data_IF_660122186251
#
_entry.id   IF_660122186251
#
_cell.length_a   1.000
_cell.length_b   1.000
_cell.length_c   1.000
_cell.angle_alpha   90.00
_cell.angle_beta   90.00
_cell.angle_gamma   90.00
#
_symmetry.space_group_name_H-M   'P 1'
#
loop_
_entity.id
_entity.type
_entity.pdbx_description
1 polymer ?
#
# COMPACT_ATOMS: atom_id res chain seq x y z
N UNK A 1 2.71 68.55 14.68
CA UNK A 1 4.44 68.41 15.02
C UNK A 1 4.23 67.34 14.26
N UNK A 2 5.61 66.68 13.20
CA UNK A 2 5.84 65.65 12.25
C UNK A 2 6.77 65.02 13.09
N UNK A 3 6.73 63.76 12.58
CA UNK A 3 7.35 62.31 12.97
C UNK A 3 6.90 61.19 12.54
N UNK A 4 7.90 61.00 10.94
CA UNK A 4 7.88 60.84 9.72
C UNK A 4 8.57 59.02 10.98
N UNK A 5 8.25 58.00 10.58
CA UNK A 5 9.06 56.83 10.88
C UNK A 5 9.01 55.94 9.85
N UNK A 6 9.73 55.70 8.66
CA UNK A 6 10.51 55.39 7.99
C UNK A 6 11.26 53.55 8.20
N UNK A 7 10.07 52.95 7.65
CA UNK A 7 10.39 51.12 7.60
C UNK A 7 11.34 50.89 6.84
N UNK A 8 12.46 50.21 7.20
CA UNK A 8 13.36 49.74 6.39
C UNK A 8 13.31 48.60 6.07
N UNK A 9 12.79 48.12 4.94
CA UNK A 9 12.78 46.97 4.13
C UNK A 9 14.29 46.68 4.15
N UNK A 10 15.11 45.22 4.56
CA UNK A 10 15.97 44.99 4.41
C UNK A 10 15.86 43.65 4.07
N UNK A 11 16.24 43.75 2.53
CA UNK A 11 16.08 42.08 1.52
C UNK A 11 17.73 41.10 2.38
N UNK A 12 17.35 40.64 2.98
CA UNK A 12 18.03 39.24 3.15
C UNK A 12 18.03 38.49 2.22
N UNK A 13 19.26 38.51 1.06
CA UNK A 13 19.49 37.17 0.37
C UNK A 13 19.81 36.56 0.99
N UNK A 14 18.92 35.23 1.13
CA UNK A 14 19.64 33.96 1.41
C UNK A 14 20.04 33.09 0.19
N UNK A 15 21.22 33.20 0.21
CA UNK A 15 21.86 32.07 -0.72
C UNK A 15 21.87 31.13 -0.11
N UNK A 16 20.98 30.25 -0.74
CA UNK A 16 20.88 28.59 -0.61
C UNK A 16 22.13 27.92 -1.27
N UNK A 17 23.16 27.90 -0.70
CA UNK A 17 24.52 26.93 -1.26
C UNK A 17 23.45 25.31 -1.37
N UNK A 18 23.25 24.88 -2.43
CA UNK A 18 22.58 23.71 -2.28
C UNK A 18 23.88 22.50 -2.41
N UNK A 19 24.55 22.08 -1.19
CA UNK A 19 25.20 21.35 -1.22
C UNK A 19 24.41 20.19 -1.75
N UNK A 20 24.76 19.57 -3.06
CA UNK A 20 24.30 18.23 -3.65
C UNK A 20 25.20 16.97 -2.41
N UNK A 21 24.44 16.55 -1.71
CA UNK A 21 24.58 15.43 -0.95
C UNK A 21 24.14 13.87 -1.72
N UNK A 22 24.94 13.65 -2.84
CA UNK A 22 25.09 12.89 -3.70
C UNK A 22 25.08 11.73 -2.26
N UNK A 23 23.81 11.04 -2.35
CA UNK A 23 22.90 9.90 -2.24
C UNK A 23 24.13 8.52 -2.86
N UNK A 24 25.18 8.40 -2.23
CA UNK A 24 25.43 6.85 -2.19
C UNK A 24 24.27 6.13 -2.54
N UNK A 25 23.97 5.78 -2.93
CA UNK A 25 23.02 4.44 -3.11
C UNK A 25 23.47 2.89 -2.33
N UNK A 26 23.66 2.94 -1.26
CA UNK A 26 23.83 1.73 -0.79
C UNK A 26 23.76 0.77 -1.65
N UNK A 27 24.41 -0.13 -1.80
CA UNK A 27 24.04 -1.73 -2.90
C UNK A 27 22.51 -1.97 -1.57
N UNK A 28 22.07 -2.58 -2.18
CA UNK A 28 20.89 -3.59 -1.11
C UNK A 28 21.39 -4.28 -1.02
N UNK A 29 21.59 -4.37 1.16
CA UNK A 29 22.29 -5.48 1.28
C UNK A 29 20.89 -6.41 1.05
N UNK A 30 21.48 -7.98 0.66
CA UNK A 30 20.93 -9.02 1.02
C UNK A 30 20.24 -9.74 2.22
N UNK A 31 18.68 -9.47 2.14
CA UNK A 31 18.31 -9.54 3.62
C UNK A 31 18.77 -11.72 3.39
N UNK A 32 18.90 -11.62 4.47
CA UNK A 32 18.98 -13.19 5.17
C UNK A 32 18.23 -13.52 5.50
N UNK A 33 17.22 -14.65 5.11
CA UNK A 33 15.71 -15.09 5.64
C UNK A 33 15.67 -16.42 5.46
N UNK A 34 15.47 -16.94 7.15
CA UNK A 34 14.89 -18.13 7.20
C UNK A 34 13.51 -18.24 7.65
N UNK A 35 12.56 -18.99 7.27
CA UNK A 35 11.04 -19.36 7.46
C UNK A 35 10.75 -18.94 8.33
N UNK A 36 10.81 -18.81 9.76
CA UNK A 36 10.25 -18.19 10.84
C UNK A 36 10.89 -16.67 10.93
N UNK A 37 11.55 -16.29 10.15
CA UNK A 37 11.95 -14.74 9.88
C UNK A 37 11.54 -14.29 9.09
N UNK A 38 11.11 -15.05 8.02
CA UNK A 38 9.75 -14.50 6.79
C UNK A 38 8.72 -14.51 7.33
N UNK A 39 7.71 -15.41 8.20
CA UNK A 39 6.50 -14.95 8.47
C UNK A 39 7.08 -14.01 9.57
N UNK A 40 7.80 -13.98 10.59
CA UNK A 40 7.57 -12.44 11.63
C UNK A 40 7.74 -11.68 10.77
N UNK A 41 8.57 -11.13 10.09
CA UNK A 41 9.02 -9.89 9.36
C UNK A 41 7.13 -9.52 8.23
N UNK A 42 6.98 -10.54 7.94
CA UNK A 42 5.23 -10.83 7.19
C UNK A 42 4.65 -9.79 8.34
N UNK A 43 4.19 -10.79 9.28
CA UNK A 43 3.17 -10.48 10.03
C UNK A 43 3.63 -9.06 10.50
N UNK A 44 4.58 -8.39 10.77
CA UNK A 44 5.07 -7.50 11.25
C UNK A 44 4.64 -5.91 10.40
N UNK A 45 5.07 -6.49 8.58
CA UNK A 45 4.69 -5.03 8.16
C UNK A 45 4.11 -5.58 7.20
N UNK A 46 3.11 -6.54 6.68
CA UNK A 46 2.49 -6.79 5.51
C UNK A 46 1.51 -5.35 5.38
N UNK A 47 1.07 -5.05 4.63
CA UNK A 47 -0.43 -4.16 4.60
C UNK A 47 -1.72 -4.77 4.87
N UNK A 48 -2.06 -5.84 4.43
CA UNK A 48 -2.95 -6.56 4.62
C UNK A 48 -3.32 -6.33 6.64
N UNK A 49 -2.30 -6.97 6.92
CA UNK A 49 -2.47 -7.19 8.53
C UNK A 49 -2.52 -5.89 9.42
N UNK A 50 -2.06 -4.99 8.25
CA UNK A 50 -2.12 -3.40 8.82
C UNK A 50 -3.14 -2.49 8.56
N UNK A 51 -3.75 -2.74 7.11
CA UNK A 51 -5.80 -2.86 7.02
C UNK A 51 -6.07 -2.92 8.08
N UNK A 52 -6.13 -4.73 8.27
CA UNK A 52 -7.14 -5.29 9.21
C UNK A 52 -7.21 -4.56 10.84
N UNK A 53 -6.04 -4.31 11.11
CA UNK A 53 -5.65 -3.97 12.41
C UNK A 53 -6.45 -2.51 12.27
N UNK A 54 -6.19 -1.83 11.22
CA UNK A 54 -6.33 -0.29 11.31
C UNK A 54 -8.69 -0.42 11.30
N UNK A 55 -9.21 -1.53 10.65
CA UNK A 55 -10.56 -1.56 10.61
C UNK A 55 -10.86 -2.09 11.95
N UNK A 56 -10.20 -2.69 12.90
CA UNK A 56 -10.31 -3.58 13.94
C UNK A 56 -10.71 -2.05 15.06
N UNK A 57 -9.65 -0.98 15.02
CA UNK A 57 -9.23 -0.17 15.65
C UNK A 57 -10.66 1.09 15.39
N UNK A 58 -10.71 1.07 13.90
CA UNK A 58 -11.81 1.92 13.95
C UNK A 58 -13.23 1.16 14.55
N UNK A 59 -13.39 0.08 14.79
CA UNK A 59 -14.76 -0.87 14.50
C UNK A 59 -14.60 -0.27 16.35
N UNK A 60 -13.57 -0.46 17.27
CA UNK A 60 -13.74 -0.21 18.98
C UNK A 60 -14.10 1.44 19.18
N UNK A 61 -13.57 2.23 17.92
CA UNK A 61 -13.83 3.86 18.17
C UNK A 61 -15.50 3.69 17.73
N UNK A 62 -16.02 2.97 16.88
CA UNK A 62 -16.94 2.96 16.80
C UNK A 62 -18.43 2.03 17.78
N UNK A 63 -17.82 1.10 18.52
CA UNK A 63 -18.27 1.17 19.75
C UNK A 63 -18.64 2.30 20.94
N UNK A 64 -17.29 2.97 20.95
CA UNK A 64 -17.15 3.88 21.84
C UNK A 64 -18.18 4.78 21.69
N UNK A 65 -17.84 5.03 20.34
CA UNK A 65 -18.86 6.13 19.39
C UNK A 65 -20.78 5.93 20.01
N UNK A 66 -20.81 4.70 19.58
CA UNK A 66 -22.46 4.41 20.41
C UNK A 66 -22.89 4.55 21.97
N UNK A 67 -21.53 3.91 22.65
CA UNK A 67 -21.61 4.04 23.99
C UNK A 67 -21.59 5.50 24.14
N UNK A 68 -21.30 6.14 23.64
CA UNK A 68 -21.00 7.86 24.42
C UNK A 68 -22.30 8.52 23.88
N UNK A 69 -23.35 7.81 22.94
CA UNK A 69 -24.56 8.40 22.56
C UNK A 69 -25.26 7.89 23.63
N UNK A 70 -25.19 7.62 25.09
CA UNK A 70 -26.04 7.50 25.98
C UNK A 70 -25.99 8.85 27.01
N UNK A 71 -24.63 9.46 26.82
CA UNK A 71 -24.62 10.84 27.83
C UNK A 71 -25.13 12.19 27.03
N UNK A 72 -25.84 12.07 25.49
CA UNK A 72 -26.40 12.97 24.93
C UNK A 72 -25.56 13.65 24.05
N UNK A 73 -25.92 14.77 23.75
CA UNK A 73 -24.73 15.62 22.87
C UNK A 73 -24.91 17.11 22.85
N UNK A 74 -24.07 17.94 22.19
CA UNK A 74 -24.31 19.56 22.34
C UNK A 74 -24.03 19.76 21.04
N UNK A 75 -24.57 20.63 20.87
CA UNK A 75 -24.68 21.35 19.00
C UNK A 75 -24.68 22.28 19.19
N UNK A 76 -23.99 23.23 18.35
CA UNK A 76 -23.72 24.27 18.01
C UNK A 76 -23.80 25.03 16.17
N UNK A 77 -24.78 25.88 15.94
CA UNK A 77 -25.56 25.67 14.79
C UNK A 77 -25.05 27.20 14.85
N UNK A 78 -24.62 27.88 13.64
CA UNK A 78 -24.44 29.40 13.31
C UNK A 78 -25.09 29.27 12.21
N UNK A 79 -25.96 29.96 12.12
CA UNK A 79 -26.56 30.32 10.51
C UNK A 79 -26.82 31.93 10.06
N UNK A 80 -26.28 32.40 9.20
CA UNK A 80 -26.43 33.27 8.37
C UNK A 80 -27.09 33.27 7.07
N UNK A 81 -28.49 34.46 7.18
CA UNK A 81 -29.08 34.54 6.10
C UNK A 81 -29.40 35.98 6.13
N UNK A 82 -29.53 36.09 4.50
CA UNK A 82 -29.63 37.56 3.67
C UNK A 82 -30.96 37.34 3.31
N UNK A 83 -32.12 38.33 3.29
CA UNK A 83 -33.27 38.10 2.92
C UNK A 83 -33.74 39.08 1.88
N UNK A 84 -33.77 39.34 0.67
CA UNK A 84 -33.90 40.64 -0.13
C UNK A 84 -35.38 40.37 -0.61
N UNK A 85 -35.98 41.35 -0.05
CA UNK A 85 -37.58 41.63 -0.61
C UNK A 85 -36.89 42.92 -1.16
N UNK A 86 -38.56 42.84 -2.55
CA UNK A 86 -38.66 43.93 -3.22
C UNK A 86 -39.92 44.59 -2.79
N UNK A 87 -39.86 46.07 -2.40
CA UNK A 87 -41.78 46.07 -1.95
C UNK A 87 -41.52 47.29 -2.74
N UNK A 88 -42.91 47.17 -3.12
CA UNK A 88 -43.83 47.64 -4.18
C UNK A 88 -44.48 48.74 -3.36
N UNK A 89 -44.32 50.04 -3.96
CA UNK A 89 -45.14 50.36 -3.30
C UNK A 89 -46.97 50.80 -3.31
N UNK A 90 -47.78 50.92 -2.79
CA UNK A 90 -49.08 50.75 -2.90
C UNK A 90 -49.02 52.01 -3.89
N UNK A 91 -50.07 51.54 -5.21
CA UNK A 91 -50.13 52.15 -6.27
C UNK A 91 -49.32 52.78 -6.98
N UNK A 92 -47.60 51.97 -7.21
CA UNK A 92 -46.62 52.50 -8.00
C UNK A 92 -46.50 50.88 -8.38
N UNK A 93 -46.05 51.06 -10.08
CA UNK A 93 -46.20 50.14 -11.12
C UNK A 93 -44.82 49.72 -10.83
N UNK A 94 -43.59 50.16 -10.18
CA UNK A 94 -42.23 50.03 -10.02
C UNK A 94 -41.39 49.58 -8.85
N UNK A 95 -40.62 48.68 -8.46
CA UNK A 95 -40.48 48.21 -7.32
C UNK A 95 -39.68 49.48 -6.61
N UNK A 96 -40.18 49.67 -5.44
CA UNK A 96 -38.65 50.78 -4.97
C UNK A 96 -37.46 50.47 -4.35
N UNK A 97 -36.88 49.75 -4.99
CA UNK A 97 -35.62 48.65 -4.32
C UNK A 97 -35.57 47.99 -3.59
N UNK A 98 -34.65 46.75 -3.47
CA UNK A 98 -34.42 45.87 -2.35
C UNK A 98 -34.32 46.29 -0.97
N UNK A 99 -35.18 46.11 -0.12
CA UNK A 99 -34.77 45.82 1.67
C UNK A 99 -34.27 44.09 1.48
N UNK A 100 -33.10 44.13 2.17
CA UNK A 100 -32.41 43.32 2.59
C UNK A 100 -32.44 43.02 4.19
N UNK A 101 -32.64 42.35 4.60
CA UNK A 101 -32.44 42.06 6.01
C UNK A 101 -31.29 41.03 6.34
N UNK A 102 -30.60 41.48 6.69
CA UNK A 102 -29.36 39.99 7.88
C UNK A 102 -30.05 39.68 8.40
N UNK A 103 -29.84 38.16 8.65
CA UNK A 103 -30.04 37.63 10.05
C UNK A 103 -29.00 36.66 10.19
N UNK A 104 -28.79 36.57 11.53
CA UNK A 104 -27.19 35.70 12.04
C UNK A 104 -28.25 35.16 13.50
N UNK A 105 -28.18 33.72 13.32
CA UNK A 105 -28.61 33.19 14.41
C UNK A 105 -27.35 32.44 14.95
N UNK A 106 -27.22 32.14 15.86
CA UNK A 106 -26.68 31.07 16.86
C UNK A 106 -27.22 30.12 17.79
N UNK A 107 -27.31 29.08 17.46
CA UNK A 107 -28.44 28.05 18.65
C UNK A 107 -26.98 26.94 19.25
N UNK A 108 -27.20 27.01 20.71
CA UNK A 108 -26.38 25.98 21.03
C UNK A 108 -27.90 25.29 21.83
N UNK A 109 -27.93 23.78 21.72
CA UNK A 109 -28.73 22.71 21.86
C UNK A 109 -27.85 21.52 22.30
N UNK A 110 -28.33 21.48 23.89
CA UNK A 110 -28.15 19.85 24.38
C UNK A 110 -29.47 19.35 24.40
N UNK A 111 -29.07 17.90 23.65
CA UNK A 111 -29.79 16.71 24.02
C UNK A 111 -29.46 15.42 24.67
N UNK A 112 -29.98 15.23 25.71
CA UNK A 112 -30.10 13.89 26.80
C UNK A 112 -30.98 13.16 26.27
N UNK A 113 -31.05 12.02 25.47
CA UNK A 113 -31.80 10.70 25.34
C UNK A 113 -32.18 10.12 26.83
N UNK A 114 -33.52 10.17 27.37
CA UNK A 114 -33.65 9.65 29.21
C UNK A 114 -34.44 8.00 28.19
N UNK A 115 -35.34 7.97 27.70
CA UNK A 115 -35.65 6.65 26.99
C UNK A 115 -35.54 6.30 25.56
N UNK A 116 -35.28 5.35 25.08
CA UNK A 116 -35.00 5.51 23.51
C UNK A 116 -35.99 4.20 23.27
N UNK A 117 -36.39 3.50 24.12
CA UNK A 117 -37.10 2.06 24.01
C UNK A 117 -36.47 1.19 23.19
N UNK A 118 -34.95 1.14 23.57
CA UNK A 118 -34.16 -0.45 22.99
C UNK A 118 -32.94 0.21 22.13
N UNK A 119 -33.45 1.28 21.61
CA UNK A 119 -32.64 1.88 20.46
C UNK A 119 -31.19 2.02 20.60
N UNK A 120 -30.57 2.56 21.99
CA UNK A 120 -29.27 2.54 21.63
C UNK A 120 -28.83 1.69 22.28
N UNK A 121 -29.26 0.26 23.47
CA UNK A 121 -28.81 -0.85 23.52
C UNK A 121 -28.91 -1.79 22.79
N UNK A 122 -29.38 -1.57 21.50
CA UNK A 122 -29.65 -2.27 20.36
C UNK A 122 -28.00 -1.84 19.03
N UNK A 123 -28.17 -0.40 19.58
CA UNK A 123 -27.03 -0.33 18.36
C UNK A 123 -25.41 -0.42 19.48
N UNK A 124 -25.42 -0.47 20.47
CA UNK A 124 -24.04 -1.03 21.64
C UNK A 124 -24.24 -2.41 20.62
N UNK A 125 -25.15 -3.16 21.01
CA UNK A 125 -24.71 -4.64 20.99
C UNK A 125 -24.26 -4.78 18.96
N UNK A 126 -25.00 -3.97 18.30
CA UNK A 126 -24.90 -3.83 16.90
C UNK A 126 -23.12 -3.61 16.45
N UNK A 127 -22.31 -2.55 17.39
CA UNK A 127 -21.52 -2.26 17.53
C UNK A 127 -20.18 -3.43 18.39
N UNK A 128 -21.00 -4.23 19.15
CA UNK A 128 -19.98 -4.96 19.38
C UNK A 128 -19.98 -6.17 18.67
N UNK A 129 -20.77 -6.52 18.23
CA UNK A 129 -21.08 -7.71 17.07
C UNK A 129 -19.86 -7.25 16.06
N UNK A 130 -19.97 -5.96 15.70
CA UNK A 130 -18.93 -5.53 14.84
C UNK A 130 -17.45 -5.65 14.98
N UNK A 131 -17.49 -5.22 16.22
CA UNK A 131 -15.98 -5.43 16.67
C UNK A 131 -15.30 -6.63 16.71
N UNK A 132 -16.30 -7.22 17.08
CA UNK A 132 -15.88 -9.17 17.17
C UNK A 132 -15.98 -9.49 15.62
N UNK A 133 -16.56 -9.42 14.70
CA UNK A 133 -16.55 -9.65 13.13
C UNK A 133 -15.08 -8.78 13.06
N UNK A 134 -14.55 -7.80 12.89
CA UNK A 134 -13.58 -7.29 12.79
C UNK A 134 -12.68 -7.75 13.82
N UNK A 135 -12.65 -7.95 14.83
CA UNK A 135 -11.49 -9.16 15.82
C UNK A 135 -10.87 -10.19 14.69
N UNK A 136 -12.58 -10.78 14.65
CA UNK A 136 -12.06 -12.67 13.74
C UNK A 136 -11.41 -12.09 12.18
N UNK A 137 -11.80 -11.14 11.28
CA UNK A 137 -11.06 -10.58 10.53
C UNK A 137 -9.75 -10.52 10.40
N UNK A 138 -9.24 -9.78 11.69
CA UNK A 138 -7.31 -9.68 11.99
C UNK A 138 -7.25 -10.55 11.72
N UNK A 139 -7.71 -11.99 12.75
CA UNK A 139 -7.48 -13.22 13.14
C UNK A 139 -7.06 -13.91 11.54
N UNK A 140 -7.88 -14.06 11.13
CA UNK A 140 -7.95 -14.51 8.94
C UNK A 140 -6.77 -13.93 8.67
N UNK A 141 -6.89 -12.06 8.61
CA UNK A 141 -5.34 -11.62 8.24
C UNK A 141 -4.26 -12.57 8.38
N UNK A 142 -4.38 -12.71 9.69
CA UNK A 142 -3.20 -12.86 10.28
C UNK A 142 -2.75 -14.39 9.51
N UNK A 143 -3.88 -15.58 9.94
CA UNK A 143 -3.21 -16.68 9.13
C UNK A 143 -2.93 -16.85 7.49
N UNK A 144 -3.63 -15.76 7.01
CA UNK A 144 -3.33 -15.76 5.32
C UNK A 144 -2.01 -15.09 5.50
N UNK A 145 -1.37 -14.30 5.58
CA UNK A 145 -0.51 -13.80 5.83
C UNK A 145 0.47 -14.48 6.21
N UNK A 146 0.39 -15.33 7.10
CA UNK A 146 1.51 -16.54 7.56
C UNK A 146 1.47 -17.71 6.81
N UNK A 147 0.46 -18.03 6.11
CA UNK A 147 0.45 -19.00 4.70
C UNK A 147 1.15 -18.22 3.36
N UNK A 148 0.73 -16.98 2.94
CA UNK A 148 1.33 -16.77 1.52
C UNK A 148 3.03 -16.49 2.48
N UNK A 149 3.21 -15.98 3.53
CA UNK A 149 4.92 -15.73 3.65
C UNK A 149 5.55 -17.09 3.23
N UNK A 150 4.78 -18.27 4.11
CA UNK A 150 5.79 -19.75 4.17
C UNK A 150 5.44 -19.92 2.33
N UNK A 151 4.39 -20.02 1.77
CA UNK A 151 4.75 -20.37 0.36
C UNK A 151 5.12 -19.91 -0.61
N UNK A 152 5.45 -18.57 -0.42
CA UNK A 152 6.19 -17.64 -1.06
C UNK A 152 7.82 -18.12 -0.88
N UNK A 153 8.07 -18.24 0.49
CA UNK A 153 9.40 -18.77 1.12
C UNK A 153 9.74 -19.81 0.03
N UNK A 154 8.64 -20.81 0.13
CA UNK A 154 9.24 -22.39 -0.76
C UNK A 154 8.94 -22.06 -2.10
N UNK A 155 7.99 -21.03 -2.54
CA UNK A 155 7.99 -20.51 -3.65
C UNK A 155 9.59 -20.06 -4.82
N UNK A 156 10.27 -19.45 -3.49
CA UNK A 156 11.30 -19.16 -4.07
C UNK A 156 12.83 -20.40 -3.86
N UNK A 157 12.44 -20.84 -2.76
CA UNK A 157 13.49 -22.10 -2.76
C UNK A 157 13.53 -23.31 -4.41
N UNK A 158 11.90 -23.19 -5.30
CA UNK A 158 11.76 -24.17 -6.07
C UNK A 158 12.56 -23.34 -6.90
N UNK A 159 12.01 -21.88 -7.45
CA UNK A 159 12.57 -21.40 -8.44
C UNK A 159 13.96 -20.81 -8.36
N UNK A 160 15.13 -21.13 -7.18
CA UNK A 160 16.10 -20.93 -7.40
C UNK A 160 16.88 -22.96 -7.50
N UNK A 161 16.07 -24.05 -7.16
CA UNK A 161 16.66 -25.18 -7.49
C UNK A 161 16.16 -25.54 -9.21
N UNK A 162 14.95 -24.71 -9.57
CA UNK A 162 15.06 -25.06 -11.08
C UNK A 162 16.21 -23.98 -12.03
N UNK A 163 16.12 -23.02 -11.48
CA UNK A 163 17.20 -22.31 -11.88
C UNK A 163 19.16 -22.93 -12.10
N UNK A 164 19.05 -23.73 -11.05
CA UNK A 164 20.48 -24.55 -10.45
C UNK A 164 20.40 -25.35 -11.59
N UNK A 165 18.77 -26.10 -11.84
CA UNK A 165 18.72 -26.97 -12.91
C UNK A 165 19.00 -26.91 -13.93
N UNK A 166 18.29 -25.93 -14.38
CA UNK A 166 18.79 -25.70 -15.74
C UNK A 166 19.80 -25.12 -16.34
N UNK A 167 20.73 -24.43 -15.35
CA UNK A 167 22.09 -24.19 -15.95
C UNK A 167 22.91 -25.40 -16.04
N UNK A 168 22.37 -26.06 -14.83
CA UNK A 168 23.61 -27.59 -14.86
C UNK A 168 22.95 -28.25 -16.68
N UNK A 169 21.82 -28.20 -17.19
CA UNK A 169 21.18 -28.80 -18.14
C UNK A 169 21.96 -27.72 -19.46
N UNK A 170 22.09 -26.43 -19.59
CA UNK A 170 23.08 -26.01 -20.56
C UNK A 170 24.33 -26.13 -20.84
N UNK A 171 25.07 -26.20 -19.11
CA UNK A 171 26.34 -26.70 -19.48
C UNK A 171 26.65 -27.63 -19.81
N UNK A 172 25.63 -29.14 -19.92
CA UNK A 172 26.25 -30.44 -20.76
C UNK A 172 25.58 -30.80 -21.56
N UNK A 173 24.47 -29.73 -22.34
CA UNK A 173 24.26 -29.82 -23.67
C UNK A 173 25.79 -28.97 -24.12
N UNK A 174 25.86 -27.76 -23.86
CA UNK A 174 27.12 -27.28 -24.45
C UNK A 174 28.24 -28.33 -24.76
N UNK A 175 28.74 -29.11 -23.25
CA UNK A 175 29.53 -29.80 -23.59
C UNK A 175 28.86 -31.09 -25.01
N UNK A 176 28.11 -31.47 -24.83
CA UNK A 176 27.38 -32.41 -26.13
C UNK A 176 27.84 -31.40 -27.16
N UNK A 177 27.42 -30.48 -27.39
CA UNK A 177 27.57 -29.70 -28.56
C UNK A 177 29.14 -29.87 -29.11
N UNK A 178 29.92 -29.65 -28.16
CA UNK A 178 31.64 -29.45 -28.60
C UNK A 178 31.83 -30.85 -28.88
N UNK A 179 31.67 -31.63 -28.16
CA UNK A 179 32.07 -33.15 -28.44
C UNK A 179 31.53 -33.85 -29.74
N UNK A 180 29.70 -33.45 -29.93
CA UNK A 180 29.67 -33.44 -32.02
C UNK A 180 30.41 -32.68 -32.61
N UNK A 181 30.60 -31.58 -32.54
CA UNK A 181 31.51 -30.50 -33.16
C UNK A 181 33.00 -30.91 -33.32
N UNK A 182 33.39 -31.64 -32.44
CA UNK A 182 35.19 -32.77 -32.52
C UNK A 182 34.96 -33.44 -33.48
N UNK A 183 33.83 -34.36 -32.93
CA UNK A 183 33.13 -35.83 -34.26
C UNK A 183 32.97 -35.08 -35.88
N UNK A 184 32.21 -34.02 -36.01
CA UNK A 184 32.47 -33.55 -37.29
C UNK A 184 33.32 -33.25 -38.57
N UNK A 185 34.73 -32.73 -37.34
CA UNK A 185 35.55 -32.25 -37.67
C UNK A 185 36.67 -32.69 -37.87
N UNK A 186 36.55 -34.14 -37.67
CA UNK A 186 36.95 -35.54 -37.52
C UNK A 186 36.46 -36.48 -38.84
N UNK A 187 35.40 -35.94 -39.32
CA UNK A 187 34.52 -37.23 -39.60
C UNK A 187 33.86 -37.78 -39.78
N UNK A 188 33.33 -38.09 -38.25
CA UNK A 188 33.03 -39.24 -37.41
C UNK A 188 30.94 -39.40 -37.24
N UNK A 189 31.13 -37.58 -37.48
CA UNK A 189 29.79 -37.68 -37.38
C UNK A 189 28.69 -36.49 -38.56
N UNK A 190 27.61 -36.62 -38.70
CA UNK A 190 27.13 -35.58 -39.77
C UNK A 190 27.14 -34.15 -38.99
N UNK A 191 26.71 -33.25 -40.14
CA UNK A 191 26.48 -32.04 -39.93
C UNK A 191 25.29 -31.75 -39.46
N UNK A 192 24.09 -32.86 -39.74
CA UNK A 192 22.80 -32.60 -38.79
C UNK A 192 22.58 -32.79 -37.81
N UNK A 193 23.91 -33.58 -37.06
CA UNK A 193 24.37 -34.03 -35.21
C UNK A 193 24.30 -32.70 -34.57
N UNK A 194 25.78 -31.93 -35.22
CA UNK A 194 25.85 -30.81 -35.28
C UNK A 194 24.61 -29.39 -34.64
N UNK A 195 24.28 -29.31 -36.24
CA UNK A 195 22.49 -28.88 -36.06
C UNK A 195 21.66 -28.81 -35.19
N UNK A 196 21.54 -30.12 -34.92
CA UNK A 196 20.63 -30.52 -34.16
C UNK A 196 20.99 -30.51 -32.71
N UNK A 197 22.58 -30.86 -31.79
CA UNK A 197 23.27 -30.45 -30.65
C UNK A 197 23.16 -28.80 -30.57
N UNK A 198 22.94 -28.06 -31.99
CA UNK A 198 22.88 -26.48 -31.38
C UNK A 198 21.80 -26.00 -31.33
N UNK A 199 20.71 -26.58 -31.87
CA UNK A 199 19.31 -26.21 -31.23
C UNK A 199 18.51 -26.82 -30.18
N UNK A 200 19.24 -27.82 -29.44
CA UNK A 200 18.88 -28.29 -28.39
C UNK A 200 19.41 -27.21 -26.93
N UNK A 201 20.82 -26.91 -27.56
CA UNK A 201 21.30 -25.60 -26.24
C UNK A 201 20.44 -24.51 -26.63
N UNK A 202 19.92 -24.11 -27.41
CA UNK A 202 19.64 -22.58 -27.58
C UNK A 202 18.12 -23.33 -26.75
N UNK A 203 17.75 -23.84 -27.43
CA UNK A 203 16.08 -24.31 -26.55
C UNK A 203 16.73 -24.55 -24.94
N UNK A 204 17.56 -24.96 -24.16
CA UNK A 204 18.05 -25.24 -23.17
C UNK A 204 18.48 -23.74 -22.73
N UNK A 205 19.12 -22.91 -23.25
CA UNK A 205 19.02 -21.32 -23.02
C UNK A 205 18.06 -20.66 -22.64
N UNK A 206 16.95 -20.51 -23.60
CA UNK A 206 15.70 -19.87 -23.53
C UNK A 206 15.16 -20.56 -22.24
N UNK A 207 15.12 -21.77 -22.03
CA UNK A 207 14.09 -22.26 -20.71
C UNK A 207 14.91 -21.96 -19.72
N UNK A 208 16.23 -21.51 -18.93
CA UNK A 208 16.97 -21.31 -18.29
C UNK A 208 16.80 -19.39 -17.88
N UNK A 209 16.24 -19.01 -19.31
CA UNK A 209 16.07 -17.71 -19.07
C UNK A 209 14.69 -17.33 -18.66
N UNK A 210 13.87 -18.32 -19.07
CA UNK A 210 12.14 -18.48 -18.63
C UNK A 210 12.47 -18.78 -16.93
N UNK A 211 13.28 -19.31 -16.76
CA UNK A 211 13.33 -19.92 -15.14
C UNK A 211 14.12 -18.80 -14.67
N UNK A 212 14.56 -17.79 -14.72
CA UNK A 212 15.62 -16.67 -14.62
C UNK A 212 14.01 -15.62 -13.72
N UNK A 213 13.06 -15.73 -15.02
CA UNK A 213 12.53 -14.61 -14.52
C UNK A 213 11.60 -14.98 -13.81
N UNK A 214 11.03 -16.49 -14.20
CA UNK A 214 10.44 -17.05 -12.76
C UNK A 214 10.77 -16.61 -11.09
N UNK A 215 12.18 -17.07 -11.14
CA UNK A 215 12.64 -16.75 -9.69
C UNK A 215 12.75 -15.48 -9.45
N UNK A 216 13.27 -14.39 -10.47
CA UNK A 216 12.63 -13.21 -10.56
C UNK A 216 11.34 -12.63 -9.85
N UNK A 217 10.46 -12.72 -10.55
CA UNK A 217 8.87 -13.16 -10.04
C UNK A 217 8.70 -13.21 -9.12
N UNK A 218 9.10 -14.48 -8.18
CA UNK A 218 8.84 -15.14 -7.32
C UNK A 218 9.56 -14.29 -5.93
N UNK A 219 10.81 -13.72 -6.34
CA UNK A 219 11.32 -13.03 -5.43
C UNK A 219 10.59 -11.47 -5.05
N UNK A 220 10.24 -11.01 -6.54
CA UNK A 220 9.26 -9.66 -5.91
C UNK A 220 7.95 -10.35 -5.32
N UNK A 221 7.23 -11.31 -5.47
CA UNK A 221 5.97 -11.49 -4.51
C UNK A 221 6.20 -12.17 -3.49
N UNK A 222 7.35 -12.59 -2.94
CA UNK A 222 7.71 -12.81 -1.49
C UNK A 222 8.01 -11.53 -0.94
N UNK A 223 8.79 -10.09 -1.63
CA UNK A 223 9.08 -9.28 -1.11
C UNK A 223 7.94 -8.03 -0.87
N UNK A 224 6.72 -8.20 -1.44
CA UNK A 224 5.64 -7.99 -1.73
C UNK A 224 4.87 -8.59 -0.16
N UNK A 225 4.84 -8.98 -0.27
CA UNK A 225 4.08 -9.79 1.04
C UNK A 225 4.99 -9.57 2.41
N UNK A 226 6.51 -9.66 2.58
CA UNK A 226 7.67 -9.61 3.57
C UNK A 226 6.85 -8.12 3.71
N UNK A 227 6.60 -7.09 3.14
CA UNK A 227 6.00 -5.24 2.89
C UNK A 227 7.80 -4.71 3.00
N UNK A 228 8.45 -5.37 1.78
CA UNK A 228 9.79 -4.84 1.12
C UNK A 228 9.83 -4.41 -0.18
N UNK A 229 10.76 -3.37 -0.22
CA UNK A 229 10.51 -3.15 -1.94
C UNK A 229 11.22 -4.25 -3.09
N UNK A 230 10.28 -4.12 -3.90
CA UNK A 230 10.15 -5.38 -4.76
C UNK A 230 11.51 -5.86 -5.34
N UNK A 231 12.34 -4.79 -5.41
CA UNK A 231 13.88 -5.27 -5.41
C UNK A 231 14.83 -5.72 -4.72
N UNK A 232 14.15 -5.80 -3.41
CA UNK A 232 15.12 -6.03 -2.15
C UNK A 232 16.20 -7.95 -2.37
N UNK A 233 17.39 -7.93 -3.01
CA UNK A 233 17.89 -9.11 -2.81
C UNK A 233 17.26 -9.53 -1.70
N UNK A 234 17.04 -11.34 -1.87
CA UNK A 234 16.50 -12.40 -0.65
C UNK A 234 17.73 -13.39 -0.28
N UNK A 235 18.19 -13.61 0.43
CA UNK A 235 19.36 -14.82 0.41
C UNK A 235 18.56 -15.82 1.63
N UNK A 236 17.89 -17.02 0.99
CA UNK A 236 17.31 -17.87 1.68
C UNK A 236 18.05 -18.75 2.30
N UNK A 237 18.22 -19.68 3.66
CA UNK A 237 18.94 -20.34 4.88
C UNK A 237 18.06 -21.80 4.81
#
# INVERSE_FOLDING_TARGET
MHIHKKALIGAVFLSVLSLGTAFAQEAPQSVSLDLNKAVRMALENNSDVKISSSELDAAKAGLDAARAARWGSIDFAHSTGRNMRYKTAAGATLATGPVGTNSSTNTVSISVPIYTGGKLEGQIEEAKANQKYYEYGMNSAYQTTRYNAAKGYYDVLESINTVNLQKETVDRLAEHLRNTQSQFNVGVSAKVDVLRSQVELVDAQQTLTQAQNSYDVAVATLNNVLGLPTGTPLSLS
#
